data_IF_489160463521
#
_entry.id   IF_489160463521
#
_cell.length_a   1.000
_cell.length_b   1.000
_cell.length_c   1.000
_cell.angle_alpha   90.00
_cell.angle_beta   90.00
_cell.angle_gamma   90.00
#
_symmetry.space_group_name_H-M   'P 1'
#
loop_
_entity.id
_entity.type
_entity.pdbx_description
1 polymer ?
#
# COMPACT_ATOMS: atom_id res chain seq x y z
N UNK A 1 26.10 16.21 10.34
CA UNK A 1 25.88 14.88 9.48
C UNK A 1 26.75 14.71 8.23
N UNK A 2 26.94 13.15 8.16
CA UNK A 2 27.22 12.42 6.80
C UNK A 2 26.73 13.02 5.81
N UNK A 3 27.01 13.51 4.87
CA UNK A 3 26.52 13.28 3.40
C UNK A 3 25.41 12.27 2.94
N UNK A 4 25.52 10.27 3.60
CA UNK A 4 24.79 9.59 3.52
C UNK A 4 23.28 10.01 4.61
N UNK A 5 23.69 10.52 5.72
CA UNK A 5 22.17 10.63 6.22
C UNK A 5 21.66 11.66 6.34
N UNK A 6 22.00 12.81 5.47
CA UNK A 6 20.84 13.84 4.76
C UNK A 6 20.21 13.10 3.48
N UNK A 7 21.05 12.41 3.08
CA UNK A 7 19.94 11.60 1.55
C UNK A 7 19.21 10.78 1.98
N UNK A 8 19.61 10.02 2.96
CA UNK A 8 17.88 9.41 4.27
C UNK A 8 17.10 10.37 4.42
N UNK A 9 17.51 11.24 5.51
CA UNK A 9 16.62 12.27 5.39
C UNK A 9 15.86 12.94 4.53
N UNK A 10 16.30 13.42 3.21
CA UNK A 10 15.98 14.10 2.18
C UNK A 10 15.10 12.67 1.18
N UNK A 11 15.22 11.58 1.06
CA UNK A 11 14.55 10.41 1.11
C UNK A 11 13.09 10.34 1.67
N UNK A 12 13.02 10.45 2.64
CA UNK A 12 11.73 10.41 4.07
C UNK A 12 11.01 11.46 3.64
N UNK A 13 11.23 12.75 4.21
CA UNK A 13 10.95 13.91 3.72
C UNK A 13 10.10 13.57 1.91
N UNK A 14 10.75 13.34 1.32
CA UNK A 14 9.96 13.30 0.07
C UNK A 14 8.96 11.87 0.16
N UNK A 15 9.31 11.33 0.86
CA UNK A 15 7.84 10.29 0.96
C UNK A 15 6.90 10.39 1.92
N UNK A 16 7.14 11.25 2.65
CA UNK A 16 6.37 11.50 3.54
C UNK A 16 5.42 12.81 2.97
N UNK A 17 5.91 13.60 2.16
CA UNK A 17 5.59 14.55 1.11
C UNK A 17 4.64 14.05 0.15
N UNK A 18 4.75 12.86 -0.64
CA UNK A 18 3.87 11.84 -1.13
C UNK A 18 2.08 11.30 -0.69
N UNK A 19 2.81 10.64 0.49
CA UNK A 19 1.67 10.27 1.42
C UNK A 19 0.64 11.50 1.77
N UNK A 20 0.99 12.88 2.03
CA UNK A 20 0.42 13.68 2.96
C UNK A 20 -0.60 13.84 1.04
N UNK A 21 -0.05 14.21 0.52
CA UNK A 21 -0.50 14.31 -0.98
C UNK A 21 -1.79 13.51 -1.61
N UNK A 22 -1.50 11.87 -1.35
CA UNK A 22 -2.69 11.06 -1.35
C UNK A 22 -3.33 10.98 0.09
N UNK A 23 -3.48 12.17 0.75
CA UNK A 23 -4.40 11.98 2.02
C UNK A 23 -4.21 10.82 2.97
N UNK A 24 -2.90 10.11 3.04
CA UNK A 24 -2.68 9.44 4.17
C UNK A 24 -2.24 9.74 5.42
N UNK A 25 -2.19 10.85 5.39
CA UNK A 25 -1.62 11.23 7.04
C UNK A 25 -2.40 10.82 8.25
N UNK A 26 -3.33 9.82 7.88
CA UNK A 26 -4.45 9.67 9.17
C UNK A 26 -3.88 7.86 8.98
N UNK A 27 -3.17 7.19 8.44
CA UNK A 27 -3.06 6.34 8.79
C UNK A 27 -1.47 6.07 9.63
N UNK A 28 -1.94 4.99 10.52
CA UNK A 28 -0.68 4.58 11.56
C UNK A 28 0.12 4.14 10.84
N UNK A 29 1.03 3.89 11.45
CA UNK A 29 2.56 3.06 10.63
C UNK A 29 2.06 1.60 10.57
N UNK A 30 1.21 1.06 11.15
CA UNK A 30 0.57 -0.27 10.65
C UNK A 30 -0.45 -0.51 9.38
N UNK A 31 -0.72 0.67 9.26
CA UNK A 31 -1.39 0.78 8.02
C UNK A 31 -0.93 1.23 6.32
N UNK A 32 0.47 1.92 6.97
CA UNK A 32 1.43 2.69 6.07
C UNK A 32 2.18 1.54 5.66
N UNK A 33 2.47 0.67 6.51
CA UNK A 33 3.36 -0.63 6.28
C UNK A 33 2.29 -1.94 5.27
N UNK A 34 1.25 -1.59 5.45
CA UNK A 34 0.36 -2.85 4.58
C UNK A 34 0.49 -1.77 2.93
N UNK A 35 -0.18 -0.10 2.97
CA UNK A 35 0.10 0.29 1.55
C UNK A 35 1.32 0.32 1.20
N UNK A 36 2.47 0.21 2.02
CA UNK A 36 3.89 0.05 1.59
C UNK A 36 4.59 -1.25 0.61
N UNK A 37 3.61 -2.21 1.63
CA UNK A 37 3.86 -3.60 0.79
C UNK A 37 3.19 -3.68 -0.32
N UNK A 38 1.79 -3.01 -0.87
CA UNK A 38 0.93 -3.37 -2.03
C UNK A 38 1.86 -2.09 -3.36
N UNK A 39 2.42 -1.39 -2.88
CA UNK A 39 3.44 -0.56 -3.89
C UNK A 39 4.21 -1.14 -4.14
N UNK A 40 4.50 -2.09 -3.37
CA UNK A 40 6.43 -2.80 -3.45
C UNK A 40 5.68 -4.07 -4.78
N UNK A 41 4.58 -4.66 -4.28
CA UNK A 41 4.05 -6.39 -5.02
C UNK A 41 3.58 -5.46 -6.61
N UNK A 42 3.08 -4.69 -6.07
CA UNK A 42 1.82 -3.91 -7.87
C UNK A 42 3.57 -3.81 -8.58
N UNK A 43 4.06 -2.84 -8.16
CA UNK A 43 5.35 -2.80 -9.42
C UNK A 43 6.07 -4.33 -9.45
N UNK A 44 6.21 -5.23 -9.10
CA UNK A 44 6.66 -6.64 -9.47
C UNK A 44 5.62 -7.39 -10.25
N UNK A 45 4.62 -7.15 -10.14
CA UNK A 45 3.49 -8.10 -10.58
C UNK A 45 2.39 -7.65 -11.45
N UNK A 46 2.71 -6.67 -12.74
CA UNK A 46 1.92 -5.69 -13.24
C UNK A 46 0.25 -5.40 -12.80
N UNK A 47 0.57 -4.70 -11.76
CA UNK A 47 -0.59 -3.29 -10.90
C UNK A 47 -1.84 -4.34 -10.34
N UNK A 48 -1.82 -5.84 -10.59
CA UNK A 48 -2.61 -6.74 -9.24
C UNK A 48 -1.94 -7.66 -8.32
N UNK A 49 -2.34 -7.23 -7.33
CA UNK A 49 -1.76 -8.14 -5.84
C UNK A 49 -2.92 -9.23 -4.88
N UNK A 50 -2.32 -10.35 -5.04
CA UNK A 50 -3.31 -11.05 -4.02
C UNK A 50 -3.77 -10.12 -2.57
N UNK A 51 -4.76 -10.14 -1.93
CA UNK A 51 -4.72 -10.23 -0.19
C UNK A 51 -3.86 -11.04 0.83
N UNK A 52 -4.03 -12.20 0.25
CA UNK A 52 -2.56 -12.98 1.00
C UNK A 52 -1.48 -12.57 0.46
N UNK A 53 -1.09 -12.45 -0.22
CA UNK A 53 0.11 -11.94 -0.35
C UNK A 53 0.33 -10.94 0.24
N UNK A 54 -0.35 -9.63 0.34
CA UNK A 54 -0.41 -8.58 1.08
C UNK A 54 -0.19 -8.84 2.75
N UNK A 55 -0.96 -10.18 3.30
CA UNK A 55 -1.08 -10.05 4.42
C UNK A 55 0.34 -10.86 4.65
N UNK A 56 0.81 -12.02 4.00
CA UNK A 56 1.97 -12.14 4.59
C UNK A 56 3.35 -11.69 4.18
N UNK A 57 3.44 -10.83 3.04
CA UNK A 57 4.73 -9.61 2.82
C UNK A 57 4.36 -8.48 4.13
N UNK A 58 3.41 -8.30 4.43
CA UNK A 58 3.00 -7.00 5.31
C UNK A 58 3.81 -7.69 6.96
N UNK A 59 3.25 -8.95 6.88
CA UNK A 59 3.71 -9.47 8.65
C UNK A 59 2.06 -9.14 9.18
N UNK A 60 1.57 -8.38 8.66
CA UNK A 60 0.19 -7.80 9.57
C UNK A 60 -1.07 -9.06 10.26
N UNK A 61 -1.91 -8.58 10.89
CA UNK A 61 -2.64 -9.17 10.99
C UNK A 61 -3.96 -9.33 10.07
N UNK A 62 -4.54 -10.42 9.26
CA UNK A 62 -5.66 -9.97 8.13
C UNK A 62 -6.78 -9.15 8.64
N UNK A 63 -6.72 -8.92 9.55
CA UNK A 63 -7.99 -7.77 10.22
C UNK A 63 -7.80 -6.79 10.05
N UNK A 64 -5.99 -6.58 10.40
CA UNK A 64 -5.68 -5.14 10.20
C UNK A 64 -5.20 -4.86 8.37
N UNK A 65 -4.70 -5.92 8.03
CA UNK A 65 -5.03 -5.47 6.20
C UNK A 65 -6.23 -5.21 6.11
N UNK A 66 -7.61 -5.84 6.47
CA UNK A 66 -8.92 -5.86 5.40
C UNK A 66 -9.23 -4.03 5.89
N UNK A 67 -8.62 -3.90 7.64
CA UNK A 67 -9.44 -2.53 7.31
C UNK A 67 -8.54 -1.61 6.85
N UNK A 68 -7.23 -1.75 6.76
CA UNK A 68 -6.61 -0.44 6.02
C UNK A 68 -7.20 -0.99 4.36
N UNK A 69 -7.74 -1.78 3.33
CA UNK A 69 -7.60 -1.92 2.19
C UNK A 69 -9.27 -1.11 2.39
N UNK A 70 -10.01 -1.36 3.19
CA UNK A 70 -11.64 -0.34 3.04
C UNK A 70 -11.18 0.71 3.01
N UNK A 71 -9.92 1.54 4.24
CA UNK A 71 -9.85 2.63 4.03
C UNK A 71 -9.06 3.43 2.52
N UNK A 72 -7.86 2.34 1.86
CA UNK A 72 -7.17 3.09 1.00
C UNK A 72 -8.45 3.09 -0.23
N UNK A 73 -9.49 1.81 -0.57
CA UNK A 73 -10.52 1.87 -1.20
C UNK A 73 -11.65 3.17 -1.20
N UNK A 74 -11.88 4.01 0.56
CA UNK A 74 -12.33 4.64 0.58
C UNK A 74 -11.97 6.04 0.19
N UNK A 75 -10.74 5.84 0.16
CA UNK A 75 -9.77 7.29 -0.31
C UNK A 75 -9.58 7.06 -2.02
N UNK A 76 -10.06 6.11 -2.91
CA UNK A 76 -10.15 6.07 -4.32
C UNK A 76 -8.72 6.09 -4.51
N UNK A 77 -7.79 4.89 -3.59
CA UNK A 77 -6.41 4.63 -3.83
C UNK A 77 -6.25 3.53 -4.80
N UNK A 78 -7.39 2.77 -4.19
CA UNK A 78 -7.02 1.00 -5.12
C UNK A 78 -8.82 0.59 -4.58
N UNK A 79 -8.80 -0.19 -5.98
CA UNK A 79 -9.75 -0.85 -6.18
C UNK A 79 -9.81 -2.76 -5.81
N UNK A 80 -11.08 -2.99 -5.66
CA UNK A 80 -11.16 -4.70 -5.20
C UNK A 80 -12.09 -5.02 -6.18
N UNK A 81 -11.23 -6.66 -7.09
CA UNK A 81 -11.41 -6.67 -7.96
C UNK A 81 -11.75 -8.94 -7.48
N UNK A 82 -12.88 -9.35 -7.81
CA UNK A 82 -12.80 -10.67 -7.33
C UNK A 82 -11.20 -11.22 -8.25
N UNK A 83 -10.60 -12.57 -7.59
CA UNK A 83 -9.53 -12.83 -9.26
C UNK A 83 -10.56 -13.60 -10.10
N UNK A 84 -10.02 -13.52 -11.27
CA UNK A 84 -10.23 -14.08 -12.51
C UNK A 84 -10.13 -16.05 -12.42
N UNK A 85 -9.08 -16.02 -12.00
CA UNK A 85 -8.54 -17.51 -11.74
C UNK A 85 -8.95 -17.97 -10.00
N UNK A 86 -9.02 -17.51 -9.58
CA UNK A 86 -9.41 -18.46 -8.21
C UNK A 86 -10.82 -17.20 -7.44
N UNK A 87 -11.78 -17.97 -7.53
CA UNK A 87 -13.25 -17.22 -6.90
C UNK A 87 -12.48 -16.77 -5.30
N UNK A 88 -11.92 -17.31 -4.93
CA UNK A 88 -11.61 -17.49 -3.80
C UNK A 88 -10.65 -16.48 -3.24
N UNK A 89 -9.82 -15.83 -4.03
CA UNK A 89 -9.26 -14.48 -3.92
C UNK A 89 -9.65 -13.37 -4.00
N UNK A 90 -8.92 -12.15 -3.80
CA UNK A 90 -9.48 -10.87 -4.40
C UNK A 90 -8.26 -10.41 -4.61
N UNK A 91 -8.28 -9.52 -5.42
CA UNK A 91 -6.98 -8.86 -6.10
C UNK A 91 -7.35 -7.45 -5.37
N UNK A 92 -6.01 -7.09 -5.53
CA UNK A 92 -5.67 -5.07 -5.07
C UNK A 92 -5.34 -4.79 -6.15
N UNK A 93 -6.12 -3.58 -7.06
CA UNK A 93 -5.16 -2.83 -7.80
C UNK A 93 -5.05 -1.06 -7.81
N UNK A 94 -3.99 -0.63 -7.99
CA UNK A 94 -3.74 0.80 -7.69
C UNK A 94 -4.17 1.28 -8.91
N UNK A 95 -5.58 2.18 -8.32
CA UNK A 95 -6.09 3.31 -9.46
C UNK A 95 -4.83 4.37 -9.55
N UNK A 96 -5.65 4.51 -10.99
CA UNK A 96 -4.35 5.67 -11.74
C UNK A 96 -5.11 6.70 -11.25
N UNK A 97 -4.43 7.67 -11.05
CA UNK A 97 -4.04 8.86 -10.39
C UNK A 97 -4.65 9.65 -11.85
N UNK A 98 -6.16 10.30 -11.62
CA UNK A 98 -6.11 11.23 -12.58
C UNK A 98 -5.63 12.79 -12.64
#
# INVERSE_FOLDING_TARGET
>A
MSKFYRNIYDALSMLYGLEQDLNLKHFTPNELKVFHTIITQSHEHDRSVNITDIVENSGMSRSTVYKTLKKLSGEGIIDLEQSPTDKRESLVILNSLS
#
